data_IF_701020715768
#
_entry.id   IF_701020715768
#
_cell.length_a   1.000
_cell.length_b   1.000
_cell.length_c   1.000
_cell.angle_alpha   90.00
_cell.angle_beta   90.00
_cell.angle_gamma   90.00
#
_symmetry.space_group_name_H-M   'P 1'
#
loop_
_entity.id
_entity.type
_entity.pdbx_description
1 polymer ?
#
# COMPACT_ATOMS: atom_id res chain seq x y z
N UNK A 1 -1.76 1.07 20.60
CA UNK A 1 -2.20 2.58 20.31
C UNK A 1 -2.99 3.70 21.31
N UNK A 2 -2.32 4.54 21.35
CA UNK A 2 -3.09 5.80 22.52
C UNK A 2 -3.86 6.86 21.79
N UNK A 3 -3.88 6.84 20.18
CA UNK A 3 -4.92 7.74 19.45
C UNK A 3 -5.44 6.80 18.41
N UNK A 4 -6.52 7.65 17.64
CA UNK A 4 -7.23 7.22 16.90
C UNK A 4 -7.07 7.01 15.78
N UNK A 5 -7.02 5.45 15.40
CA UNK A 5 -6.10 4.43 13.88
C UNK A 5 -6.48 5.29 12.85
N UNK A 6 -5.39 5.34 11.93
CA UNK A 6 -5.22 6.29 10.92
C UNK A 6 -4.78 4.88 9.30
N UNK A 7 -6.07 4.88 8.56
CA UNK A 7 -5.79 4.50 7.44
C UNK A 7 -5.41 4.51 6.40
N UNK A 8 -4.32 4.99 5.49
CA UNK A 8 -4.20 5.42 4.43
C UNK A 8 -4.81 4.20 2.85
N UNK A 9 -5.35 5.04 2.15
CA UNK A 9 -5.66 4.53 1.17
C UNK A 9 -5.02 4.42 -0.48
N UNK A 10 -4.14 3.93 -1.18
CA UNK A 10 -3.52 4.12 -2.26
C UNK A 10 -4.42 2.78 -3.47
N UNK A 11 -4.78 3.84 -4.45
CA UNK A 11 -5.23 2.47 -5.47
C UNK A 11 -4.66 3.23 -6.86
N UNK A 12 -5.84 2.15 -8.06
CA UNK A 12 -5.69 2.68 -9.21
C UNK A 12 -7.06 2.14 -9.57
N UNK A 13 -8.07 2.24 -8.92
CA UNK A 13 -9.44 1.69 -8.89
C UNK A 13 -10.11 3.42 -9.48
N UNK A 14 -9.84 4.20 -9.14
CA UNK A 14 -10.94 5.78 -9.80
C UNK A 14 -11.26 6.04 -8.65
N UNK A 15 -12.12 6.81 -8.83
CA UNK A 15 -13.65 7.22 -8.13
C UNK A 15 -14.82 7.16 -8.54
N UNK A 16 -14.83 6.85 -9.90
CA UNK A 16 -15.81 6.53 -10.78
C UNK A 16 -17.11 5.57 -10.17
N UNK A 17 -16.25 4.15 -10.02
CA UNK A 17 -16.52 3.11 -9.52
C UNK A 17 -16.93 2.60 -7.86
N UNK A 18 -17.85 2.09 -7.34
CA UNK A 18 -18.02 1.86 -6.07
C UNK A 18 -16.77 1.08 -4.95
N UNK A 19 -15.68 0.94 -6.10
CA UNK A 19 -14.47 -0.51 -4.93
C UNK A 19 -13.89 0.25 -3.91
N UNK A 20 -13.49 1.79 -4.79
CA UNK A 20 -12.96 2.55 -3.00
C UNK A 20 -13.99 2.59 -1.83
N UNK A 21 -15.31 2.77 -2.33
CA UNK A 21 -16.34 2.94 -1.16
C UNK A 21 -16.60 1.97 -0.17
N UNK A 22 -16.40 0.77 -1.05
CA UNK A 22 -16.45 -0.99 -0.62
C UNK A 22 -15.58 -1.12 0.28
N UNK A 23 -14.38 -0.84 0.08
CA UNK A 23 -13.13 -1.36 0.96
C UNK A 23 -13.03 -0.70 2.15
N UNK A 24 -13.54 0.59 2.03
CA UNK A 24 -13.86 1.91 3.49
C UNK A 24 -14.79 1.05 3.95
N UNK A 25 -15.64 0.73 3.53
CA UNK A 25 -17.08 0.27 4.53
C UNK A 25 -16.68 -1.08 5.04
N UNK A 26 -15.70 -2.15 4.67
CA UNK A 26 -15.11 -3.09 5.30
C UNK A 26 -14.08 -3.05 6.17
N UNK A 27 -13.71 -1.20 6.17
CA UNK A 27 -12.11 -1.21 6.90
C UNK A 27 -13.28 -1.32 8.48
N UNK A 28 -14.18 -0.17 8.09
CA UNK A 28 -15.44 0.96 9.50
C UNK A 28 -16.07 -0.12 9.68
N UNK A 29 -15.99 -1.58 9.15
CA UNK A 29 -17.15 -2.00 9.81
C UNK A 29 -16.67 -3.40 11.04
N UNK A 30 -15.22 -3.16 10.89
CA UNK A 30 -14.51 -3.90 11.68
C UNK A 30 -14.05 -2.72 12.72
N UNK A 31 -13.49 -1.25 12.91
CA UNK A 31 -13.39 -0.18 13.25
C UNK A 31 -13.81 1.03 13.13
N UNK A 32 -14.88 1.14 13.32
CA UNK A 32 -15.61 2.79 13.25
C UNK A 32 -14.70 3.68 13.91
N UNK A 33 -14.19 3.90 14.59
CA UNK A 33 -13.64 4.94 14.95
C UNK A 33 -11.95 5.06 14.11
N UNK A 34 -11.85 4.30 12.80
CA UNK A 34 -10.38 4.63 11.73
C UNK A 34 -11.13 5.84 11.51
N UNK A 35 -9.50 6.47 10.86
CA UNK A 35 -9.76 7.71 10.46
C UNK A 35 -9.05 7.27 8.69
N UNK A 36 -9.66 7.67 7.92
CA UNK A 36 -9.56 7.00 6.38
C UNK A 36 -9.00 8.26 5.56
N UNK A 37 -7.67 7.86 5.09
CA UNK A 37 -7.04 9.02 4.50
C UNK A 37 -6.97 8.47 3.32
N UNK A 38 -7.43 9.03 1.67
CA UNK A 38 -6.94 8.63 0.27
C UNK A 38 -5.90 9.63 -0.20
N UNK A 39 -4.98 8.69 -0.44
CA UNK A 39 -3.65 9.56 -0.84
C UNK A 39 -4.05 9.56 -2.36
N UNK A 40 -4.10 8.82 -2.65
CA UNK A 40 -5.00 8.88 -4.48
C UNK A 40 -5.62 7.09 -4.55
N UNK A 41 -6.83 7.46 -5.73
CA UNK A 41 -7.09 6.40 -6.20
C UNK A 41 -7.17 6.43 -7.86
N UNK A 42 -6.69 7.46 -8.08
CA UNK A 42 -5.91 8.12 -9.35
C UNK A 42 -4.58 7.55 -10.03
N UNK A 43 -4.19 6.53 -9.23
CA UNK A 43 -2.94 6.56 -9.92
C UNK A 43 -3.26 5.34 -11.77
N UNK A 44 -2.39 5.48 -12.54
CA UNK A 44 -2.78 4.87 -14.19
C UNK A 44 -2.32 3.32 -13.29
N UNK A 45 -3.79 2.54 -14.43
CA UNK A 45 -4.41 1.35 -14.13
C UNK A 45 -2.68 0.74 -14.49
N UNK A 46 -2.48 -0.26 -13.38
CA UNK A 46 -1.46 -1.26 -13.18
C UNK A 46 -0.20 -0.65 -12.96
N UNK A 47 0.16 0.75 -13.11
CA UNK A 47 1.37 1.46 -12.38
C UNK A 47 2.07 1.52 -11.27
N UNK A 48 2.76 0.65 -11.21
CA UNK A 48 3.40 0.31 -9.66
C UNK A 48 4.11 0.76 -9.68
N UNK A 49 5.00 2.05 -10.79
CA UNK A 49 5.97 2.59 -10.66
C UNK A 49 5.76 3.95 -9.92
N UNK A 50 4.70 4.53 -10.70
CA UNK A 50 3.78 5.40 -9.86
C UNK A 50 3.36 5.34 -8.94
N UNK A 51 3.04 4.14 -8.60
CA UNK A 51 2.22 3.39 -7.23
C UNK A 51 3.35 3.98 -5.92
N UNK A 52 4.18 3.81 -6.42
CA UNK A 52 5.52 3.00 -5.51
C UNK A 52 6.49 4.65 -5.56
N UNK A 53 6.34 5.73 -6.47
CA UNK A 53 6.96 6.67 -6.36
C UNK A 53 5.75 8.01 -5.25
N UNK A 54 4.49 7.88 -5.54
CA UNK A 54 3.84 8.64 -5.12
C UNK A 54 3.47 7.94 -3.11
N UNK A 55 3.45 6.87 -2.77
CA UNK A 55 3.42 6.35 -2.20
C UNK A 55 5.06 6.55 -0.91
N UNK A 56 6.05 6.56 -1.78
CA UNK A 56 7.19 6.87 -1.21
C UNK A 56 7.43 8.52 -0.97
N UNK A 57 6.85 9.41 -1.67
CA UNK A 57 7.02 10.89 -0.67
C UNK A 57 5.76 11.42 0.13
N UNK A 58 5.28 10.35 0.09
CA UNK A 58 3.72 10.73 1.01
C UNK A 58 3.54 9.59 2.26
N UNK A 59 4.23 8.75 2.33
CA UNK A 59 4.10 7.91 3.47
C UNK A 59 4.62 8.70 4.85
N UNK A 60 6.08 8.93 4.78
CA UNK A 60 6.85 9.84 5.97
C UNK A 60 6.08 10.87 6.07
N UNK A 61 4.67 11.94 5.51
CA UNK A 61 3.92 12.45 6.15
C UNK A 61 3.07 12.23 6.87
N UNK A 62 2.93 11.21 6.88
CA UNK A 62 1.29 10.58 7.87
C UNK A 62 1.97 10.29 9.10
N UNK A 63 0.91 10.06 9.82
CA UNK A 63 0.88 9.87 11.04
C UNK A 63 1.78 8.68 11.62
N UNK A 64 2.48 8.90 12.45
CA UNK A 64 2.79 7.56 12.79
C UNK A 64 2.10 6.44 13.43
N UNK A 65 2.56 5.22 12.83
CA UNK A 65 1.26 4.08 13.29
C UNK A 65 0.00 4.01 12.21
N UNK A 66 0.99 4.71 11.04
CA UNK A 66 -0.83 4.66 10.08
C UNK A 66 -0.62 3.41 9.28
N UNK A 67 -1.48 2.93 8.74
CA UNK A 67 -1.77 1.02 8.30
C UNK A 67 -2.00 2.03 6.72
N UNK A 68 -1.04 1.29 5.75
CA UNK A 68 -0.99 1.88 4.00
C UNK A 68 -1.69 0.72 3.21
N UNK A 69 -2.73 0.92 3.22
CA UNK A 69 -3.75 -0.28 2.02
C UNK A 69 -3.24 0.42 0.79
N UNK A 70 -2.32 -0.21 0.39
CA UNK A 70 -1.93 -0.04 -1.16
C UNK A 70 -2.38 -0.89 -1.69
N UNK A 71 -3.39 -0.86 -3.07
CA UNK A 71 -3.49 -2.04 -4.29
C UNK A 71 -3.59 -1.26 -5.56
N UNK A 72 -2.36 -1.67 -6.11
CA UNK A 72 -2.00 -1.73 -7.54
C UNK A 72 -1.69 -3.00 -7.73
N UNK A 73 -2.62 -3.83 -8.37
CA UNK A 73 -2.19 -5.11 -9.19
C UNK A 73 -2.87 -5.62 -9.85
N UNK A 74 -1.43 -5.89 -11.23
CA UNK A 74 -1.58 -6.16 -12.20
C UNK A 74 -2.03 -7.92 -12.46
N UNK A 75 -1.59 -8.51 -10.75
CA UNK A 75 -1.65 -10.39 -10.88
C UNK A 75 -2.76 -10.55 -9.58
N UNK A 76 -3.34 -9.77 -9.78
CA UNK A 76 -4.93 -10.67 -8.94
C UNK A 76 -5.67 -11.61 -9.56
N UNK A 77 -5.36 -12.38 -8.53
CA UNK A 77 -6.17 -13.99 -9.24
C UNK A 77 -4.95 -14.84 -9.44
N UNK A 78 -3.89 -14.15 -9.54
CA UNK A 78 -2.51 -15.14 -9.65
C UNK A 78 -2.24 -15.88 -8.56
N UNK A 79 -1.12 -16.70 -8.61
CA UNK A 79 -0.20 -17.15 -7.56
C UNK A 79 0.45 -16.31 -6.44
N UNK A 80 0.17 -15.12 -6.75
CA UNK A 80 1.22 -14.21 -5.87
C UNK A 80 0.28 -13.75 -5.04
N UNK A 81 1.01 -13.39 -3.84
CA UNK A 81 0.48 -13.56 -2.03
C UNK A 81 0.43 -12.06 -1.58
N UNK A 82 -0.14 -11.99 -0.57
CA UNK A 82 -0.61 -10.72 0.12
C UNK A 82 0.56 -10.57 1.14
N UNK A 83 0.94 -9.13 1.39
CA UNK A 83 2.10 -9.21 2.22
C UNK A 83 1.02 -7.74 3.30
N UNK A 84 2.34 -7.84 4.38
CA UNK A 84 2.21 -6.92 5.49
C UNK A 84 3.43 -6.62 5.28
N UNK A 85 4.06 -5.39 5.80
CA UNK A 85 5.21 -4.62 5.89
C UNK A 85 5.45 -4.06 7.26
N UNK A 86 5.75 -4.28 8.47
CA UNK A 86 5.79 -3.31 9.65
C UNK A 86 6.53 -2.88 9.48
N UNK A 87 7.19 -1.63 9.93
CA UNK A 87 8.23 -0.57 9.92
C UNK A 87 8.53 -0.07 11.58
N UNK A 88 9.59 0.32 11.78
CA UNK A 88 9.85 1.09 12.84
C UNK A 88 9.15 1.93 13.30
N UNK A 89 8.71 2.81 12.74
CA UNK A 89 7.80 4.13 13.13
C UNK A 89 6.49 3.24 13.23
N UNK A 90 6.42 2.18 13.60
CA UNK A 90 5.09 1.58 13.95
C UNK A 90 3.87 1.36 12.51
N UNK A 91 4.27 1.84 11.45
CA UNK A 91 3.42 2.15 10.31
C UNK A 91 3.66 0.41 9.59
N UNK A 92 2.57 0.40 8.54
CA UNK A 92 1.88 -1.05 8.42
C UNK A 92 1.45 -0.99 6.85
N UNK A 93 2.46 -1.62 6.01
CA UNK A 93 1.75 -1.43 4.68
C UNK A 93 1.30 -2.86 3.90
N UNK A 94 0.19 -2.32 3.43
CA UNK A 94 -0.64 -3.83 3.34
C UNK A 94 -0.84 -3.73 1.83
N UNK A 95 -1.13 -4.94 0.92
CA UNK A 95 -1.41 -4.79 -0.23
C UNK A 95 -0.97 -6.25 -1.15
N UNK A 96 -0.59 -6.25 -2.44
CA UNK A 96 0.08 -7.33 -3.10
C UNK A 96 1.12 -7.23 -3.03
N UNK A 97 2.05 -8.77 -3.05
CA UNK A 97 3.67 -8.54 -2.94
C UNK A 97 4.28 -8.23 -3.62
N UNK A 98 4.02 -7.29 -4.94
CA UNK A 98 4.86 -7.15 -6.43
C UNK A 98 5.98 -6.17 -6.02
N UNK A 99 6.29 -5.48 -4.56
CA UNK A 99 7.30 -4.85 -4.64
C UNK A 99 7.22 -3.30 -4.56
N UNK A 100 6.30 -2.95 -4.99
CA UNK A 100 5.90 -1.54 -5.12
C UNK A 100 5.75 -0.74 -3.87
N UNK A 101 5.29 -1.41 -2.75
CA UNK A 101 5.34 -0.70 -1.56
C UNK A 101 7.04 -0.83 -0.84
N UNK A 102 7.84 -1.47 -1.44
CA UNK A 102 9.10 -1.33 -0.75
C UNK A 102 9.93 -0.16 -0.80
N UNK A 103 9.79 0.95 -1.48
CA UNK A 103 10.49 2.24 -1.25
C UNK A 103 9.96 2.93 -0.33
N UNK A 104 8.54 2.56 -0.31
CA UNK A 104 8.14 3.55 1.24
C UNK A 104 8.61 3.19 2.47
N UNK A 105 8.02 1.88 2.65
CA UNK A 105 8.43 0.89 3.93
C UNK A 105 9.91 1.01 4.42
N UNK A 106 10.84 1.16 3.05
CA UNK A 106 12.27 0.75 3.56
C UNK A 106 12.59 2.06 3.98
N UNK A 107 12.13 3.28 3.61
CA UNK A 107 12.42 4.67 3.90
C UNK A 107 12.26 4.84 5.16
N UNK A 108 10.83 4.03 5.71
CA UNK A 108 10.53 4.29 7.26
C UNK A 108 11.12 3.04 8.00
N UNK A 109 12.03 2.67 7.45
CA UNK A 109 13.15 1.38 7.61
C UNK A 109 11.82 0.11 8.67
N UNK A 110 12.10 -0.69 7.17
CA UNK A 110 11.26 -2.18 7.44
C UNK A 110 12.01 -2.96 8.45
N UNK A 111 10.61 -2.97 9.76
CA UNK A 111 11.17 -3.93 11.16
C UNK A 111 10.83 -5.50 10.81
N UNK A 112 9.56 -5.83 10.48
CA UNK A 112 9.20 -7.42 9.52
C UNK A 112 8.26 -7.23 8.48
N UNK A 113 8.12 -8.74 8.05
CA UNK A 113 7.42 -8.87 6.83
C UNK A 113 6.64 -9.63 7.40
N UNK A 114 5.14 -9.87 6.88
CA UNK A 114 3.87 -10.74 7.03
C UNK A 114 3.33 -11.44 5.95
N UNK A 115 3.38 -12.68 5.37
CA UNK A 115 2.53 -13.33 4.55
C UNK A 115 1.20 -13.77 5.00
N UNK A 116 -0.02 -12.77 4.28
CA UNK A 116 -1.16 -12.88 4.70
C UNK A 116 -1.83 -13.99 4.63
N UNK A 117 -2.29 -14.93 5.70
CA UNK A 117 -3.04 -15.86 5.76
C UNK A 117 -4.45 -15.79 5.53
N UNK A 118 -4.85 -15.88 4.07
CA UNK A 118 -6.24 -15.64 3.48
C UNK A 118 -7.52 -16.92 4.65
N UNK A 119 -6.44 -18.47 4.89
CA UNK A 119 -7.68 -19.00 5.51
C UNK A 119 -8.10 -18.08 6.89
N UNK A 120 -6.89 -17.44 7.22
CA UNK A 120 -8.05 -16.62 8.79
C UNK A 120 -8.89 -15.16 8.89
N UNK A 121 -9.12 -15.07 7.25
CA UNK A 121 -10.06 -13.69 7.13
C UNK A 121 -11.59 -14.76 6.82
N UNK A 122 -12.32 -13.96 6.69
CA UNK A 122 -13.76 -14.43 6.62
C UNK A 122 -14.03 -14.98 4.75
N UNK A 123 -14.88 -16.05 5.19
CA UNK A 123 -14.70 -16.62 3.18
C UNK A 123 -15.22 -15.71 2.24
N UNK A 124 -14.53 -15.52 1.15
CA UNK A 124 -14.77 -14.39 -0.13
C UNK A 124 -15.61 -15.39 -1.18
N UNK A 125 -16.19 -14.58 -1.36
CA UNK A 125 -17.31 -15.28 -2.92
C UNK A 125 -16.66 -14.77 -4.01
N UNK A 126 -15.91 -13.66 -4.01
CA UNK A 126 -15.09 -13.28 -5.23
C UNK A 126 -13.54 -13.52 -5.33
N UNK A 127 -12.90 -14.01 -6.70
CA UNK A 127 -11.44 -14.11 -6.44
C UNK A 127 -10.79 -13.10 -7.17
N UNK A 128 -11.14 -12.01 -7.75
CA UNK A 128 -10.74 -10.66 -8.40
C UNK A 128 -10.58 -9.47 -7.65
N UNK A 129 -11.16 -9.30 -6.60
CA UNK A 129 -11.21 -8.52 -5.81
C UNK A 129 -10.57 -8.32 -4.28
N UNK A 130 -9.07 -8.58 -4.14
CA UNK A 130 -8.45 -8.88 -2.74
C UNK A 130 -8.81 -7.83 -2.00
N UNK A 131 -8.60 -6.73 -2.88
CA UNK A 131 -8.96 -5.10 -2.08
C UNK A 131 -9.95 -5.36 -1.08
N UNK A 132 -10.89 -5.35 -1.14
CA UNK A 132 -11.96 -5.84 -0.57
C UNK A 132 -12.09 -6.62 0.72
N UNK A 133 -11.89 -8.19 -0.15
CA UNK A 133 -11.98 -9.56 0.29
C UNK A 133 -10.56 -9.38 1.02
N UNK A 134 -9.83 -9.06 1.05
CA UNK A 134 -8.30 -9.19 1.82
C UNK A 134 -7.89 -8.39 2.73
N UNK A 135 -7.37 -7.00 1.48
CA UNK A 135 -6.20 -6.25 2.21
C UNK A 135 -7.58 -5.08 3.27
N UNK A 136 -8.55 -4.64 2.72
CA UNK A 136 -9.60 -4.14 3.87
C UNK A 136 -9.69 -4.98 4.92
N UNK A 137 -10.05 -6.35 5.39
CA UNK A 137 -9.93 -7.09 6.54
C UNK A 137 -8.91 -6.83 7.26
N UNK A 138 -7.54 -7.29 6.95
CA UNK A 138 -6.47 -6.98 7.38
C UNK A 138 -6.31 -6.08 7.81
N UNK A 139 -6.49 -4.58 6.68
CA UNK A 139 -6.20 -3.24 7.47
C UNK A 139 -6.82 -2.97 8.92
N UNK A 140 -8.30 -3.33 8.65
CA UNK A 140 -9.13 -2.95 10.13
C UNK A 140 -8.90 -3.92 11.07
N UNK A 141 -8.47 -5.31 11.20
CA UNK A 141 -7.56 -5.90 12.13
C UNK A 141 -6.57 -5.05 12.23
N UNK A 142 -5.51 -5.10 11.89
CA UNK A 142 -4.96 -3.81 12.75
C UNK A 142 -4.83 -2.84 12.93
N UNK A 143 -6.05 -2.06 12.34
CA UNK A 143 -6.44 -1.07 13.44
C UNK A 143 -7.04 -1.17 14.66
N UNK A 144 -7.71 -2.23 14.65
CA UNK A 144 -8.20 -2.55 15.73
C UNK A 144 -7.02 -3.25 17.23
N UNK A 145 -5.47 -2.89 16.75
CA UNK A 145 -4.48 -3.61 17.35
C UNK A 145 -4.41 -5.03 17.29
N UNK A 146 -4.59 -6.22 16.53
CA UNK A 146 -4.29 -7.36 16.12
C UNK A 146 -3.20 -7.30 15.84
N UNK A 147 -1.93 -8.27 16.49
CA UNK A 147 -0.85 -8.63 15.81
C UNK A 147 -0.82 -9.09 14.47
N UNK A 148 0.53 -8.34 13.67
CA UNK A 148 0.62 -9.22 12.21
C UNK A 148 0.38 -10.75 12.14
N UNK A 149 1.19 -11.37 13.08
CA UNK A 149 1.22 -12.82 13.52
C UNK A 149 -0.27 -13.61 13.78
N UNK A 150 -1.65 -13.03 14.08
CA UNK A 150 -2.82 -13.43 13.82
C UNK A 150 -3.49 -13.38 12.64
N UNK A 151 -2.70 -12.78 11.46
CA UNK A 151 -2.79 -12.52 10.18
C UNK A 151 -2.40 -13.10 9.36
N UNK A 152 -1.47 -13.96 9.60
CA UNK A 152 -0.65 -14.59 8.95
C UNK A 152 0.85 -15.13 9.49
N UNK A 153 1.50 -15.14 8.86
CA UNK A 153 3.12 -15.85 9.56
C UNK A 153 4.10 -15.06 8.98
N UNK A 154 5.02 -14.73 9.43
CA UNK A 154 6.47 -13.95 9.25
C UNK A 154 7.26 -14.68 7.81
N UNK A 155 7.66 -13.78 6.94
CA UNK A 155 7.70 -13.93 5.71
C UNK A 155 9.42 -13.72 5.68
N UNK A 156 10.22 -14.75 5.29
CA UNK A 156 11.56 -14.36 5.13
C UNK A 156 12.18 -13.50 4.05
N UNK A 157 11.54 -13.03 2.83
CA UNK A 157 11.39 -12.12 2.02
C UNK A 157 10.55 -11.35 1.61
N UNK A 158 10.29 -9.99 1.19
CA UNK A 158 9.22 -9.46 0.23
C UNK A 158 9.61 -8.96 -0.94
N UNK A 159 9.05 -8.66 -2.01
CA UNK A 159 9.58 -8.37 -3.32
C UNK A 159 9.75 -6.59 -3.10
N UNK A 160 10.49 -6.30 -4.39
CA UNK A 160 11.16 -4.98 -4.25
C UNK A 160 10.98 -4.27 -5.88
N UNK A 161 10.85 -3.33 -5.46
CA UNK A 161 10.68 -2.51 -7.09
C UNK A 161 11.54 -1.04 -6.36
N UNK A 162 12.80 -1.55 -7.40
CA UNK A 162 13.78 -0.10 -7.35
C UNK A 162 13.18 0.99 -8.53
N UNK A 163 13.21 2.02 -7.65
CA UNK A 163 12.54 3.52 -8.36
C UNK A 163 14.33 3.79 -8.77
N UNK A 164 14.43 3.94 -10.43
CA UNK A 164 15.12 4.60 -11.25
C UNK A 164 15.91 5.79 -10.73
N UNK A 165 16.84 5.66 -10.56
CA UNK A 165 18.02 6.91 -10.06
C UNK A 165 18.57 7.40 -11.12
N UNK A 166 18.35 8.90 -11.16
CA UNK A 166 19.24 9.43 -11.68
C UNK A 166 20.78 9.48 -12.53
N UNK A 167 21.07 9.42 -13.88
CA UNK A 167 22.62 8.77 -14.23
C UNK A 167 23.18 10.13 -14.47
N UNK A 168 24.13 9.91 -13.49
CA UNK A 168 25.55 10.87 -14.12
C UNK A 168 25.86 10.66 -15.82
N UNK A 169 25.88 11.63 -16.37
CA UNK A 169 26.60 11.37 -17.99
C UNK A 169 27.67 12.64 -18.19
N UNK A 170 28.34 12.31 -19.15
CA UNK A 170 29.53 14.26 -19.50
C UNK A 170 28.46 14.89 -19.84
N UNK A 171 28.24 16.46 -19.46
CA UNK A 171 27.90 17.82 -19.23
C UNK A 171 26.74 17.41 -18.69
N UNK A 172 26.18 16.75 -18.19
CA UNK A 172 24.25 16.51 -17.07
C UNK A 172 24.12 14.91 -16.50
N UNK A 173 22.62 14.88 -16.56
CA UNK A 173 22.45 13.72 -15.84
C UNK A 173 20.66 13.37 -16.86
N UNK A 174 20.92 11.93 -17.15
CA UNK A 174 19.95 11.73 -17.72
C UNK A 174 18.70 11.34 -16.36
N UNK A 175 17.40 11.59 -17.08
CA UNK A 175 16.71 11.47 -15.75
C UNK A 175 15.20 10.74 -16.06
N UNK A 176 14.77 10.33 -15.12
CA UNK A 176 13.20 9.81 -15.73
C UNK A 176 12.31 10.41 -15.28
N UNK A 177 11.07 10.50 -15.87
CA UNK A 177 9.60 11.59 -15.58
C UNK A 177 8.99 10.19 -14.87
N UNK A 178 8.90 10.42 -13.48
CA UNK A 178 8.06 10.01 -12.30
C UNK A 178 6.92 9.90 -12.21
N UNK A 179 6.16 11.59 -12.69
CA UNK A 179 5.37 11.62 -12.35
C UNK A 179 4.85 12.93 -12.87
N UNK A 180 3.40 13.22 -13.46
CA UNK A 180 2.87 14.58 -14.31
C UNK A 180 1.64 14.99 -13.31
N UNK A 181 1.95 15.63 -12.76
CA UNK A 181 1.17 16.18 -12.02
C UNK A 181 -0.39 17.19 -12.65
N UNK A 182 -1.70 17.06 -11.70
CA UNK A 182 -2.90 17.85 -12.52
C UNK A 182 -2.50 19.53 -13.10
N UNK A 183 -1.40 20.00 -12.50
CA UNK A 183 -1.07 20.99 -13.09
C UNK A 183 -0.06 20.89 -14.42
N UNK A 184 0.40 20.14 -15.28
CA UNK A 184 0.78 19.89 -15.67
C UNK A 184 2.41 19.54 -15.29
N UNK A 185 2.82 19.77 -14.23
CA UNK A 185 4.35 19.76 -13.70
C UNK A 185 4.77 18.31 -13.78
N UNK A 186 5.99 18.66 -14.49
CA UNK A 186 6.86 17.21 -15.07
C UNK A 186 8.19 16.91 -13.48
N UNK A 187 7.69 16.05 -12.48
CA UNK A 187 8.31 15.58 -11.68
C UNK A 187 9.13 14.27 -12.08
N UNK A 188 10.31 14.93 -11.69
CA UNK A 188 11.66 13.42 -12.44
C UNK A 188 12.42 13.30 -10.97
N UNK A 189 13.36 12.32 -10.98
CA UNK A 189 14.22 11.43 -10.42
C UNK A 189 15.20 12.13 -9.96
N UNK A 190 15.70 13.40 -10.66
CA UNK A 190 16.87 14.34 -10.14
C UNK A 190 16.66 15.29 -9.14
#
# INVERSE_FOLDING_TARGET
>A
MTGRPVVSLLTDFGLRDPYVAQVKAVILSYCRDAAIIDLTHDVDAFNELQAAFILKVSAPHMPEGTIHVCVVDPGVGSGRRGIILETRRGDFFVGPDTGFMAPAAEELEVKAAYVIDEARLPPRSEETFHARGVFAHVAARLARGDEPLSLGYEAKSYARLSLPKPKRMPGGFEATVMHVDRFGNVITNL
#
